data_IF_602487422440
#
_entry.id   IF_602487422440
#
_cell.length_a   1.000
_cell.length_b   1.000
_cell.length_c   1.000
_cell.angle_alpha   90.00
_cell.angle_beta   90.00
_cell.angle_gamma   90.00
#
_symmetry.space_group_name_H-M   'P 1'
#
loop_
_entity.id
_entity.type
_entity.pdbx_description
1 polymer ?
#
# COMPACT_ATOMS: atom_id res chain seq x y z
N UNK A 1 47.89 56.45 -5.23
CA UNK A 1 46.73 55.59 -4.11
C UNK A 1 47.23 54.46 -3.53
N UNK A 2 47.86 54.73 -2.98
CA UNK A 2 47.71 54.26 -1.38
C UNK A 2 47.08 52.97 -1.16
N UNK A 3 47.94 51.52 -0.86
CA UNK A 3 47.75 50.99 0.07
C UNK A 3 47.66 50.84 1.51
N UNK A 4 46.50 50.82 2.41
CA UNK A 4 46.62 50.83 3.51
C UNK A 4 45.71 49.33 4.11
N UNK A 5 46.65 48.68 4.73
CA UNK A 5 46.03 47.27 5.63
C UNK A 5 45.24 47.95 6.74
N UNK A 6 44.37 46.97 6.82
CA UNK A 6 44.17 47.54 8.59
C UNK A 6 43.95 46.26 9.33
N UNK A 7 44.54 45.85 10.44
CA UNK A 7 44.60 45.17 11.80
C UNK A 7 44.07 43.55 11.59
N UNK A 8 45.02 42.68 12.30
CA UNK A 8 44.84 41.63 12.95
C UNK A 8 43.20 41.73 13.87
N UNK A 9 42.75 40.91 14.42
CA UNK A 9 41.69 40.65 15.50
C UNK A 9 42.16 39.58 15.58
N UNK A 10 42.27 38.72 16.84
CA UNK A 10 42.52 37.49 17.21
C UNK A 10 41.25 37.04 17.31
N UNK A 11 41.36 35.51 16.87
CA UNK A 11 40.02 34.60 17.31
C UNK A 11 39.66 33.82 18.46
N UNK A 12 38.76 34.50 19.23
CA UNK A 12 38.43 33.74 20.44
C UNK A 12 36.88 34.47 20.25
N UNK A 13 36.04 33.29 19.46
CA UNK A 13 34.68 33.09 20.06
C UNK A 13 34.03 32.29 18.69
N UNK A 14 34.20 30.77 18.77
CA UNK A 14 33.93 30.40 18.09
C UNK A 14 33.13 28.72 19.01
N UNK A 15 31.74 29.10 19.22
CA UNK A 15 31.00 27.84 19.94
C UNK A 15 31.35 26.32 19.13
N UNK A 16 31.46 25.87 19.79
CA UNK A 16 32.26 24.25 19.01
C UNK A 16 30.22 23.52 19.17
N UNK A 17 29.48 24.19 18.03
CA UNK A 17 28.55 22.87 17.76
C UNK A 17 28.60 21.97 17.58
N UNK A 18 28.81 20.68 18.71
CA UNK A 18 28.83 19.57 18.48
C UNK A 18 27.81 18.90 17.89
N UNK A 19 28.02 18.22 16.69
CA UNK A 19 27.06 17.63 15.64
C UNK A 19 26.32 17.05 16.45
N UNK A 20 24.53 17.53 16.51
CA UNK A 20 23.83 16.49 16.86
C UNK A 20 24.17 15.01 16.38
N UNK A 21 24.23 13.86 17.19
CA UNK A 21 24.10 12.87 17.00
C UNK A 21 22.37 12.38 16.62
N UNK A 22 22.44 12.75 15.18
CA UNK A 22 21.01 11.94 14.59
C UNK A 22 21.58 10.44 14.99
N UNK A 23 20.50 9.77 16.19
CA UNK A 23 20.27 8.65 16.64
C UNK A 23 19.22 7.77 15.45
N UNK A 24 20.24 6.63 14.31
CA UNK A 24 19.37 6.49 13.67
C UNK A 24 17.75 5.83 14.16
N UNK A 25 16.99 6.03 13.28
CA UNK A 25 15.52 5.50 13.99
C UNK A 25 15.72 3.95 13.45
N UNK A 26 15.47 3.51 14.54
CA UNK A 26 15.38 1.93 14.40
C UNK A 26 14.19 1.80 14.20
N UNK A 27 14.31 1.45 13.34
CA UNK A 27 12.92 1.07 12.30
C UNK A 27 12.38 -0.54 12.59
N UNK A 28 11.70 -0.61 13.87
CA UNK A 28 10.99 -2.14 13.98
C UNK A 28 10.00 -2.37 12.98
N UNK A 29 10.56 -2.97 11.73
CA UNK A 29 10.18 -4.03 10.75
C UNK A 29 9.46 -5.25 11.13
N UNK A 30 8.89 -5.30 11.19
CA UNK A 30 7.85 -6.99 11.32
C UNK A 30 8.26 -7.71 10.21
N UNK A 31 9.36 -8.31 10.36
CA UNK A 31 10.33 -8.92 9.08
C UNK A 31 9.09 -10.18 8.79
N UNK A 32 8.38 -10.53 7.98
CA UNK A 32 7.48 -11.93 7.51
C UNK A 32 8.72 -13.00 7.00
N UNK A 33 8.30 -14.05 7.46
CA UNK A 33 9.65 -15.46 6.72
C UNK A 33 9.18 -14.64 5.63
N UNK A 34 10.40 -14.92 5.13
CA UNK A 34 10.69 -14.82 3.47
C UNK A 34 10.43 -15.89 2.84
N UNK A 35 10.54 -15.84 1.18
CA UNK A 35 10.20 -16.92 0.17
C UNK A 35 10.51 -18.41 0.87
N UNK A 36 11.68 -18.62 1.34
CA UNK A 36 12.07 -19.67 1.80
C UNK A 36 11.61 -20.28 3.71
N UNK A 37 11.19 -19.39 4.17
CA UNK A 37 9.88 -19.29 5.46
C UNK A 37 11.20 -19.51 6.49
N UNK A 38 11.00 -20.52 7.42
CA UNK A 38 12.50 -20.55 8.26
C UNK A 38 13.66 -20.76 7.65
N UNK A 39 13.69 -21.24 6.80
CA UNK A 39 15.07 -21.39 6.02
C UNK A 39 16.00 -19.99 5.55
N UNK A 40 14.73 -18.88 5.57
CA UNK A 40 15.28 -17.34 4.85
C UNK A 40 16.52 -16.75 5.97
N UNK A 41 17.90 -16.28 5.43
CA UNK A 41 18.31 -15.50 6.51
C UNK A 41 18.00 -14.77 7.22
N UNK A 42 16.49 -14.49 6.86
CA UNK A 42 15.64 -13.41 7.70
C UNK A 42 15.58 -13.99 9.28
N UNK A 43 15.19 -15.12 9.16
CA UNK A 43 15.59 -16.06 10.97
C UNK A 43 16.98 -15.52 11.53
N UNK A 44 17.67 -15.70 11.28
CA UNK A 44 18.80 -15.42 11.16
C UNK A 44 19.02 -13.62 11.79
N UNK A 45 18.70 -13.09 10.91
CA UNK A 45 18.75 -11.59 11.53
C UNK A 45 17.74 -11.23 12.79
N UNK A 46 16.53 -11.69 12.62
CA UNK A 46 15.60 -11.61 13.76
C UNK A 46 16.53 -12.13 15.08
N UNK A 47 17.22 -13.65 15.17
CA UNK A 47 18.11 -14.21 15.89
C UNK A 47 19.00 -12.83 16.58
N UNK A 48 19.39 -12.85 15.46
CA UNK A 48 20.83 -11.67 15.72
C UNK A 48 20.37 -10.24 16.28
N UNK A 49 19.07 -9.46 15.93
CA UNK A 49 18.79 -8.57 16.43
C UNK A 49 18.27 -9.02 17.74
N UNK A 50 17.86 -9.83 18.16
CA UNK A 50 17.59 -10.69 19.63
C UNK A 50 18.53 -10.42 20.13
N UNK A 51 19.76 -10.69 19.97
CA UNK A 51 20.82 -10.96 20.61
C UNK A 51 21.58 -10.09 20.86
N UNK A 52 21.56 -8.95 19.72
CA UNK A 52 22.19 -7.81 19.91
C UNK A 52 21.19 -6.70 20.49
N UNK A 53 20.47 -6.66 20.75
CA UNK A 53 19.91 -5.76 22.34
C UNK A 53 20.38 -5.84 23.55
N UNK A 54 21.05 -4.96 23.60
CA UNK A 54 22.08 -4.70 25.15
C UNK A 54 20.96 -4.59 26.02
N UNK A 55 20.74 -5.46 27.36
CA UNK A 55 19.70 -5.45 28.47
C UNK A 55 20.64 -4.59 28.88
N UNK A 56 19.54 -3.11 28.99
CA UNK A 56 19.64 -2.24 29.93
C UNK A 56 19.76 -3.05 31.86
N UNK A 57 20.73 -2.80 32.22
CA UNK A 57 20.87 -3.07 33.64
C UNK A 57 20.16 -3.02 34.61
N UNK A 58 19.31 -4.28 35.21
CA UNK A 58 18.45 -3.40 35.95
C UNK A 58 18.99 -4.14 37.34
N UNK A 59 18.76 -3.48 38.84
CA UNK A 59 18.71 -4.01 39.69
C UNK A 59 17.20 -4.14 40.14
N UNK A 60 16.50 -5.47 40.48
CA UNK A 60 15.80 -5.91 41.48
C UNK A 60 14.39 -5.26 41.53
N UNK A 61 13.10 -5.95 41.40
CA UNK A 61 12.34 -6.08 41.73
C UNK A 61 11.46 -5.35 43.12
N UNK A 62 10.17 -5.11 42.06
CA UNK A 62 8.91 -5.03 42.71
C UNK A 62 7.57 -4.57 41.62
N UNK A 63 6.83 -5.29 41.42
CA UNK A 63 5.60 -5.26 40.35
C UNK A 63 5.35 -4.06 40.15
N UNK A 64 5.40 -3.27 39.12
CA UNK A 64 4.31 -2.53 37.94
C UNK A 64 4.55 -2.57 36.55
N UNK A 65 3.11 -2.60 36.25
CA UNK A 65 3.17 -2.72 34.81
C UNK A 65 4.04 -2.35 33.62
N UNK A 66 4.75 -3.29 33.10
CA UNK A 66 5.53 -3.51 32.03
C UNK A 66 4.87 -2.69 30.92
N UNK A 67 5.26 -0.89 30.55
CA UNK A 67 5.05 -0.16 29.62
C UNK A 67 5.27 -0.78 28.38
N UNK A 68 4.31 -1.19 27.62
CA UNK A 68 4.77 -1.27 26.23
C UNK A 68 6.19 -0.44 25.37
N UNK A 69 7.52 -0.96 25.04
CA UNK A 69 7.84 -0.17 24.33
C UNK A 69 7.65 0.10 23.26
N UNK A 70 7.80 2.18 23.20
CA UNK A 70 8.06 2.85 22.16
C UNK A 70 6.79 3.41 21.55
N UNK A 71 5.60 3.74 22.74
CA UNK A 71 5.23 5.33 22.01
C UNK A 71 5.90 6.32 22.06
N UNK A 72 7.04 6.46 21.33
CA UNK A 72 7.54 7.74 20.81
C UNK A 72 6.60 8.34 20.37
N UNK A 73 6.10 9.36 21.43
CA UNK A 73 5.32 10.67 20.51
C UNK A 73 5.29 11.20 19.42
N UNK A 74 4.78 10.20 17.83
CA UNK A 74 5.07 10.59 16.95
C UNK A 74 4.72 11.77 16.39
N UNK A 75 5.05 12.75 15.92
CA UNK A 75 4.95 14.25 16.07
C UNK A 75 5.58 14.55 14.80
N UNK A 76 4.51 15.22 13.56
CA UNK A 76 4.91 15.72 12.52
C UNK A 76 6.49 16.12 12.75
N UNK A 77 6.79 16.67 13.58
CA UNK A 77 8.10 17.76 13.75
C UNK A 77 9.17 17.02 13.90
N UNK A 78 9.12 15.74 13.88
CA UNK A 78 9.79 14.91 14.39
C UNK A 78 10.80 13.95 13.34
N UNK A 79 9.47 13.72 11.78
CA UNK A 79 9.89 13.01 10.89
C UNK A 79 10.84 14.14 10.12
N UNK A 80 11.59 12.95 8.79
CA UNK A 80 12.49 14.08 8.31
C UNK A 80 11.24 15.34 7.55
N UNK A 81 12.43 16.30 6.91
CA UNK A 81 11.54 17.53 6.59
C UNK A 81 10.61 17.18 5.13
N UNK A 82 11.33 16.37 4.27
CA UNK A 82 10.60 15.92 3.34
C UNK A 82 8.95 15.26 3.17
N UNK A 83 9.17 14.46 4.35
CA UNK A 83 7.89 14.03 5.12
C UNK A 83 7.15 14.71 5.49
N UNK A 84 7.51 15.51 6.51
CA UNK A 84 7.12 17.27 7.33
C UNK A 84 6.12 17.83 5.59
N UNK A 85 7.04 18.06 4.57
CA UNK A 85 6.01 19.01 3.64
C UNK A 85 5.14 18.43 2.98
N UNK A 86 5.77 17.23 2.25
CA UNK A 86 4.55 15.90 1.97
C UNK A 86 3.32 15.91 2.49
N UNK A 87 3.22 15.84 4.02
CA UNK A 87 2.16 15.41 4.83
C UNK A 87 1.42 17.14 4.30
N UNK A 88 2.13 18.04 4.45
CA UNK A 88 1.06 19.68 4.49
C UNK A 88 0.80 19.83 3.09
N UNK A 89 1.68 19.46 1.87
CA UNK A 89 0.78 19.79 0.79
C UNK A 89 -0.44 18.86 0.50
N UNK A 90 0.00 17.26 0.67
CA UNK A 90 -1.43 16.51 0.05
C UNK A 90 -2.66 17.51 1.33
N UNK A 91 -2.39 17.67 2.66
CA UNK A 91 -3.73 18.27 2.74
C UNK A 91 -4.12 19.33 2.80
N UNK A 92 -3.17 20.23 2.32
CA UNK A 92 -3.90 21.61 1.71
C UNK A 92 -5.00 21.14 0.40
N UNK A 93 -4.55 20.36 -0.37
CA UNK A 93 -5.23 19.76 -1.68
C UNK A 93 -6.58 19.00 -1.40
N UNK A 94 -6.89 18.73 0.24
CA UNK A 94 -8.00 17.80 0.03
C UNK A 94 -9.41 18.93 0.01
N UNK A 95 -10.64 18.87 0.34
CA UNK A 95 -11.55 19.24 -0.26
C UNK A 95 -12.06 20.00 1.26
N UNK A 96 -12.68 21.05 1.19
CA UNK A 96 -12.75 21.96 1.99
C UNK A 96 -11.86 22.86 2.56
N UNK A 97 -10.56 22.75 1.72
CA UNK A 97 -9.50 23.44 1.88
C UNK A 97 -9.32 24.79 0.91
N UNK A 98 -8.78 25.36 1.11
CA UNK A 98 -8.39 26.90 -0.27
C UNK A 98 -7.80 26.28 -1.54
N UNK A 99 -6.75 25.43 -1.13
CA UNK A 99 -6.30 24.60 -2.21
C UNK A 99 -6.93 23.25 -3.19
N UNK A 100 -7.96 23.06 -2.51
CA UNK A 100 -9.17 22.16 -2.56
C UNK A 100 -9.15 21.58 -4.13
N UNK A 101 -8.38 20.42 -4.42
CA UNK A 101 -8.28 19.97 -5.91
C UNK A 101 -9.65 18.94 -6.27
N UNK A 102 -10.31 18.70 -5.17
CA UNK A 102 -11.62 17.76 -5.00
C UNK A 102 -12.19 18.05 -4.50
N UNK A 103 -13.86 17.98 -4.32
CA UNK A 103 -15.16 18.11 -3.70
C UNK A 103 -15.47 16.77 -3.78
N UNK A 104 -16.39 16.93 -2.38
CA UNK A 104 -17.06 15.58 -1.94
C UNK A 104 -19.02 15.98 -2.21
N UNK A 105 -19.41 15.53 -3.26
CA UNK A 105 -20.90 14.84 -3.84
C UNK A 105 -21.82 14.61 -2.33
N UNK A 106 -22.48 15.38 -1.80
CA UNK A 106 -23.36 14.79 -0.72
C UNK A 106 -24.33 13.51 -0.53
N UNK A 107 -24.28 13.37 -1.98
CA UNK A 107 -25.86 12.01 -2.74
C UNK A 107 -24.27 10.87 -3.05
N UNK A 108 -24.27 9.78 -2.18
CA UNK A 108 -24.20 8.29 -2.52
C UNK A 108 -24.30 8.72 -3.87
N UNK A 109 -23.41 7.69 -4.66
CA UNK A 109 -24.15 7.22 -6.58
C UNK A 109 -25.04 6.37 -6.26
N UNK A 110 -26.21 5.70 -7.26
CA UNK A 110 -27.07 4.87 -7.14
C UNK A 110 -26.34 3.72 -6.69
N UNK A 111 -27.46 2.91 -5.62
CA UNK A 111 -27.38 1.76 -4.78
C UNK A 111 -26.67 0.64 -5.41
N UNK A 112 -27.20 0.79 -6.69
CA UNK A 112 -26.33 -0.49 -7.66
C UNK A 112 -24.99 -0.52 -8.29
N UNK A 113 -24.14 0.43 -7.84
CA UNK A 113 -22.84 0.25 -8.24
C UNK A 113 -22.01 0.23 -6.93
N UNK A 114 -22.30 0.04 -6.04
CA UNK A 114 -21.35 -0.17 -4.69
C UNK A 114 -20.24 -1.59 -4.61
N UNK A 115 -18.70 -0.97 -4.64
CA UNK A 115 -17.58 -1.64 -5.65
C UNK A 115 -17.52 -1.56 -3.48
N UNK A 116 -16.37 -2.70 -2.63
CA UNK A 116 -15.78 -2.12 -2.05
C UNK A 116 -15.35 -1.23 -1.87
N UNK A 117 -14.71 -0.79 -2.92
CA UNK A 117 -13.78 0.84 -2.28
C UNK A 117 -14.90 1.99 -2.50
N UNK A 118 -15.90 1.94 -3.07
CA UNK A 118 -16.83 3.30 -2.90
C UNK A 118 -17.24 3.34 -1.55
N UNK A 119 -17.56 1.88 -0.89
CA UNK A 119 -18.07 2.08 0.61
C UNK A 119 -17.00 2.97 1.31
N UNK A 120 -15.87 2.14 1.16
CA UNK A 120 -14.60 2.66 1.79
C UNK A 120 -14.53 4.20 1.44
N UNK A 121 -14.18 4.80 0.55
CA UNK A 121 -14.42 6.08 0.30
C UNK A 121 -14.99 6.83 1.09
N UNK A 122 -16.79 6.12 1.08
CA UNK A 122 -17.65 6.59 1.62
C UNK A 122 -16.72 7.00 3.21
N UNK A 123 -17.13 5.88 3.44
CA UNK A 123 -17.15 5.74 5.21
C UNK A 123 -15.38 7.13 5.31
N UNK A 124 -14.48 6.86 4.54
CA UNK A 124 -13.38 7.78 4.55
C UNK A 124 -13.73 9.50 4.79
N UNK A 125 -14.06 9.67 3.63
CA UNK A 125 -14.92 11.19 3.63
C UNK A 125 -15.64 11.59 4.89
N UNK A 126 -16.84 11.11 5.21
CA UNK A 126 -17.55 10.86 6.65
C UNK A 126 -16.18 11.38 7.94
N UNK A 127 -15.33 10.00 7.68
CA UNK A 127 -14.16 10.31 9.06
C UNK A 127 -13.18 11.97 8.65
N UNK A 128 -12.83 12.11 7.89
CA UNK A 128 -12.19 13.20 7.16
C UNK A 128 -12.97 14.40 7.78
N UNK A 129 -14.53 14.42 7.49
CA UNK A 129 -15.28 15.21 7.56
C UNK A 129 -14.99 15.78 8.88
N UNK A 130 -15.21 14.68 9.58
CA UNK A 130 -15.51 14.33 11.37
C UNK A 130 -14.31 15.11 12.37
N UNK A 131 -13.06 14.85 11.22
CA UNK A 131 -11.25 15.02 11.83
C UNK A 131 -11.35 16.03 11.44
N UNK A 132 -11.58 16.99 10.70
CA UNK A 132 -11.73 18.18 10.45
C UNK A 132 -12.61 19.14 10.97
N UNK A 133 -13.76 18.99 11.16
CA UNK A 133 -14.55 19.76 12.58
C UNK A 133 -13.94 19.57 13.34
N UNK A 134 -13.40 18.19 14.23
CA UNK A 134 -12.80 18.42 15.56
C UNK A 134 -11.53 19.47 15.95
N UNK A 135 -10.74 19.85 15.00
CA UNK A 135 -9.32 20.63 14.57
C UNK A 135 -10.25 21.88 14.15
N UNK A 136 -11.14 22.60 14.01
CA UNK A 136 -11.06 23.40 13.25
C UNK A 136 -11.24 24.53 14.13
N UNK A 137 -10.57 25.47 14.30
CA UNK A 137 -10.27 26.59 14.83
C UNK A 137 -8.82 26.62 15.10
N UNK A 138 -8.25 25.22 15.47
CA UNK A 138 -7.08 25.36 15.96
C UNK A 138 -6.13 26.58 15.41
N UNK A 139 -4.91 26.89 16.08
CA UNK A 139 -4.00 27.51 15.25
C UNK A 139 -2.81 26.59 14.17
N UNK A 140 -2.51 25.44 15.01
CA UNK A 140 -1.87 24.44 13.78
C UNK A 140 -2.60 23.40 13.74
N UNK A 141 -3.27 23.84 12.62
CA UNK A 141 -4.59 22.89 12.77
C UNK A 141 -4.15 21.54 11.26
N UNK A 142 -3.40 21.99 10.34
CA UNK A 142 -2.89 21.31 9.77
C UNK A 142 -1.36 20.18 10.06
N UNK A 143 -0.86 20.68 11.21
CA UNK A 143 0.14 19.75 12.09
C UNK A 143 -0.75 18.97 12.71
N UNK A 144 -1.80 18.97 13.54
CA UNK A 144 -2.16 18.43 14.55
C UNK A 144 -3.24 17.16 13.37
N UNK A 145 -3.73 17.38 12.65
CA UNK A 145 -4.24 16.50 11.25
C UNK A 145 -3.31 15.68 10.95
N UNK A 146 -1.93 16.40 10.11
CA UNK A 146 -0.73 15.39 10.21
C UNK A 146 -0.78 14.38 11.17
N UNK A 147 -0.56 14.97 12.66
CA UNK A 147 -0.13 13.95 13.52
C UNK A 147 -0.97 13.23 13.85
N UNK A 148 -2.30 13.29 13.79
CA UNK A 148 -3.47 12.46 14.04
C UNK A 148 -2.90 11.13 13.07
N UNK A 149 -3.20 11.56 11.54
CA UNK A 149 -3.05 10.33 10.21
C UNK A 149 -1.52 9.80 10.76
N UNK A 150 -0.30 10.12 10.98
CA UNK A 150 0.87 9.67 11.44
C UNK A 150 0.32 8.56 12.13
N UNK A 151 -0.20 9.33 13.63
CA UNK A 151 -0.05 8.43 14.96
C UNK A 151 -1.03 6.98 14.59
N UNK A 152 -2.15 6.86 13.83
CA UNK A 152 -2.80 5.78 13.30
C UNK A 152 -1.70 5.15 11.86
N UNK A 153 -1.10 5.61 11.51
CA UNK A 153 -0.45 5.50 9.88
C UNK A 153 0.39 3.93 10.68
N UNK A 154 1.33 4.46 11.95
CA UNK A 154 1.55 3.77 12.26
C UNK A 154 1.80 2.53 13.66
N UNK A 155 0.11 2.55 13.54
CA UNK A 155 -0.37 1.55 14.02
C UNK A 155 -0.60 0.29 13.10
N UNK A 156 0.18 -1.12 13.10
CA UNK A 156 0.00 -2.25 12.24
C UNK A 156 -1.10 -2.44 11.99
N UNK A 157 -1.82 -2.69 10.59
CA UNK A 157 -2.79 -3.39 9.85
C UNK A 157 -2.85 -5.14 10.01
N UNK A 158 -3.99 -5.16 10.60
CA UNK A 158 -4.05 -6.30 10.95
C UNK A 158 -4.86 -7.09 9.61
N UNK A 159 -4.57 -8.78 9.47
CA UNK A 159 -4.56 -9.13 7.70
C UNK A 159 -5.70 -10.13 8.00
N UNK A 160 -6.22 -10.43 9.24
CA UNK A 160 -6.49 -12.04 9.67
C UNK A 160 -8.16 -12.00 9.67
N UNK A 161 -8.89 -10.89 9.47
CA UNK A 161 -10.58 -10.15 9.32
C UNK A 161 -11.20 -10.91 8.51
N UNK A 162 -12.26 -12.14 8.80
CA UNK A 162 -13.23 -12.88 8.12
C UNK A 162 -13.95 -11.48 7.41
N UNK A 163 -14.44 -10.63 7.97
CA UNK A 163 -15.64 -9.66 7.24
C UNK A 163 -14.90 -8.54 6.64
N UNK A 164 -15.82 -7.78 6.07
CA UNK A 164 -15.66 -6.56 5.58
C UNK A 164 -15.77 -5.29 6.79
N UNK A 165 -16.64 -5.45 7.23
CA UNK A 165 -16.67 -4.44 8.32
C UNK A 165 -15.76 -3.87 9.41
N UNK A 166 -14.58 -4.86 9.64
CA UNK A 166 -13.98 -4.92 10.64
C UNK A 166 -12.36 -4.45 9.80
N UNK A 167 -12.22 -4.76 8.89
CA UNK A 167 -11.26 -4.80 7.90
C UNK A 167 -11.23 -3.52 7.36
N UNK A 168 -12.71 -2.65 6.91
CA UNK A 168 -12.11 -1.43 6.61
C UNK A 168 -12.45 -0.61 8.07
N UNK A 169 -13.07 -0.35 9.57
CA UNK A 169 -12.52 0.17 10.37
C UNK A 169 -11.31 0.26 10.90
N UNK A 170 -10.25 -0.26 10.37
CA UNK A 170 -9.15 -0.18 10.50
C UNK A 170 -8.41 1.11 9.86
N UNK A 171 -9.16 1.63 9.01
CA UNK A 171 -8.39 3.25 8.24
C UNK A 171 -9.66 4.22 8.19
N UNK A 172 -10.92 3.92 8.73
CA UNK A 172 -11.72 4.75 9.00
C UNK A 172 -12.63 4.78 10.34
N UNK A 173 -13.11 5.88 10.96
CA UNK A 173 -13.66 6.62 11.55
C UNK A 173 -12.17 7.12 12.82
N UNK A 174 -12.38 7.15 13.82
CA UNK A 174 -11.10 7.31 14.43
C UNK A 174 -9.56 6.70 14.32
N UNK A 175 -9.42 5.60 13.24
CA UNK A 175 -8.33 5.49 12.84
C UNK A 175 -7.94 5.40 11.02
N UNK A 176 -8.63 6.71 10.56
CA UNK A 176 -8.09 7.35 9.43
C UNK A 176 -6.87 7.18 9.76
N UNK A 177 -6.04 7.07 8.41
CA UNK A 177 -4.97 7.41 7.98
C UNK A 177 -4.50 7.64 6.90
N UNK A 178 -2.88 7.87 6.70
CA UNK A 178 -2.33 8.06 5.20
C UNK A 178 -2.75 7.47 4.00
N UNK A 179 -2.98 6.42 4.15
CA UNK A 179 -3.29 5.54 3.17
C UNK A 179 -4.59 5.64 2.47
N UNK A 180 -5.50 5.64 3.72
CA UNK A 180 -7.16 6.47 3.47
C UNK A 180 -7.60 7.69 2.24
N UNK A 181 -6.00 8.84 2.88
CA UNK A 181 -5.87 9.78 1.77
C UNK A 181 -5.67 9.79 0.68
N UNK A 182 -4.73 8.39 0.73
CA UNK A 182 -4.28 7.52 -0.91
C UNK A 182 -5.15 7.22 -1.65
N UNK A 183 -6.03 6.70 -0.90
CA UNK A 183 -7.73 6.10 -1.80
C UNK A 183 -8.28 6.86 -2.01
N UNK A 184 -8.46 8.08 -1.58
CA UNK A 184 -9.08 9.44 -2.24
C UNK A 184 -8.50 9.78 -3.28
N UNK A 185 -7.06 10.21 -3.20
CA UNK A 185 -6.59 10.77 -4.81
C UNK A 185 -6.62 9.25 -5.87
N UNK A 186 -6.65 8.15 -4.89
CA UNK A 186 -6.86 7.32 -6.65
C UNK A 186 -8.14 7.43 -6.86
N UNK A 187 -9.69 7.36 -5.69
CA UNK A 187 -10.64 7.50 -6.32
C UNK A 187 -11.20 8.56 -7.51
N UNK A 188 -10.97 9.46 -6.97
CA UNK A 188 -10.96 10.71 -8.16
C UNK A 188 -10.74 10.66 -9.54
N UNK A 189 -10.00 9.48 -9.82
CA UNK A 189 -9.49 9.26 -11.11
C UNK A 189 -10.37 8.22 -11.52
N UNK A 190 -10.82 7.15 -10.53
CA UNK A 190 -11.67 6.22 -11.11
C UNK A 190 -10.69 4.80 -10.98
N UNK A 191 -9.41 4.90 -10.12
CA UNK A 191 -8.69 3.60 -10.19
C UNK A 191 -9.09 2.94 -9.03
N UNK A 192 -10.15 1.74 -8.97
CA UNK A 192 -10.33 0.56 -8.29
C UNK A 192 -9.70 -0.62 -9.41
N UNK A 193 -10.65 -0.98 -9.98
CA UNK A 193 -10.73 -2.18 -10.78
C UNK A 193 -11.04 -1.62 -12.59
N UNK A 194 -11.22 -2.65 -13.28
CA UNK A 194 -11.53 -2.10 -14.63
C UNK A 194 -13.26 -2.03 -14.52
N UNK A 195 -13.98 -2.60 -14.28
CA UNK A 195 -15.58 -2.07 -14.16
C UNK A 195 -15.87 -1.33 -13.52
N UNK A 196 -15.45 -0.81 -12.05
CA UNK A 196 -15.74 0.42 -11.34
C UNK A 196 -15.21 1.60 -11.77
N UNK A 197 -14.22 1.87 -12.98
CA UNK A 197 -13.78 2.91 -13.52
C UNK A 197 -15.23 3.67 -14.17
N UNK A 198 -16.08 2.95 -14.48
CA UNK A 198 -17.38 3.18 -15.04
C UNK A 198 -18.50 4.01 -14.18
N UNK A 199 -18.30 3.83 -12.77
CA UNK A 199 -19.05 3.93 -12.06
C UNK A 199 -19.26 5.22 -11.17
N UNK A 200 -19.88 5.47 -10.82
CA UNK A 200 -20.39 7.10 -10.15
C UNK A 200 -19.36 7.30 -8.97
N UNK A 201 -18.77 8.34 -8.62
CA UNK A 201 -17.56 8.90 -8.08
C UNK A 201 -18.05 9.79 -6.98
N UNK A 202 -18.48 9.49 -5.58
CA UNK A 202 -18.47 10.36 -4.72
C UNK A 202 -17.64 11.65 -4.97
N UNK A 203 -15.84 11.59 -5.37
CA UNK A 203 -15.11 12.18 -4.97
C UNK A 203 -14.99 12.76 -6.33
N UNK A 204 -15.29 14.24 -6.92
CA UNK A 204 -15.25 14.70 -8.42
C UNK A 204 -13.90 16.02 -8.38
N UNK A 205 -13.17 16.09 -9.59
CA UNK A 205 -12.67 17.64 -9.29
C UNK A 205 -13.29 18.50 -9.27
N UNK A 206 -12.37 19.70 -8.55
CA UNK A 206 -13.09 21.10 -8.68
C UNK A 206 -13.36 21.50 -10.29
N UNK A 207 -14.03 22.12 -10.68
CA UNK A 207 -13.72 22.90 -11.93
C UNK A 207 -12.39 23.52 -12.48
N UNK A 208 -11.69 23.50 -13.63
CA UNK A 208 -10.88 23.96 -13.78
C UNK A 208 -9.27 23.55 -13.27
N UNK A 209 -9.25 22.38 -12.57
CA UNK A 209 -8.53 22.05 -11.30
C UNK A 209 -8.00 20.58 -11.42
N UNK A 210 -8.82 19.78 -12.49
CA UNK A 210 -8.53 18.42 -13.01
C UNK A 210 -7.05 17.91 -13.35
N UNK A 211 -6.31 17.55 -12.59
CA UNK A 211 -5.03 16.66 -12.69
C UNK A 211 -4.74 15.78 -12.78
N UNK A 212 -4.19 14.70 -13.69
CA UNK A 212 -4.06 13.69 -13.10
C UNK A 212 -2.79 13.35 -12.64
N UNK A 213 -2.05 14.01 -13.06
CA UNK A 213 -0.35 14.48 -12.93
C UNK A 213 -0.47 14.33 -11.26
N UNK A 214 -1.76 15.75 -10.87
CA UNK A 214 -1.30 16.34 -9.69
C UNK A 214 -1.98 15.03 -8.53
N UNK A 215 -2.88 14.31 -9.20
CA UNK A 215 -3.08 13.32 -8.33
C UNK A 215 -2.32 11.82 -8.16
N UNK A 216 -1.03 11.58 -9.06
CA UNK A 216 0.16 11.15 -9.46
C UNK A 216 0.96 11.24 -8.12
N UNK A 217 1.00 12.82 -8.21
CA UNK A 217 2.20 13.15 -7.13
C UNK A 217 1.59 12.64 -5.70
N UNK A 218 0.25 13.14 -5.76
CA UNK A 218 -0.55 12.97 -4.68
C UNK A 218 -0.64 11.93 -3.81
N UNK A 219 -1.35 10.73 -4.43
CA UNK A 219 -0.57 9.26 -4.32
C UNK A 219 0.55 9.10 -3.90
N UNK A 220 1.64 9.15 -4.35
CA UNK A 220 3.00 8.85 -4.49
C UNK A 220 3.26 9.38 -3.44
N UNK A 221 2.98 10.46 -2.67
CA UNK A 221 3.08 11.02 -1.54
C UNK A 221 2.78 10.37 -0.36
N UNK A 222 1.19 10.36 -0.59
CA UNK A 222 0.94 9.35 0.88
C UNK A 222 1.44 7.78 0.95
N UNK A 223 2.00 7.07 -0.23
CA UNK A 223 3.08 5.93 -0.12
C UNK A 223 4.12 6.17 0.28
N UNK A 224 5.04 7.56 0.15
CA UNK A 224 6.29 7.53 0.54
C UNK A 224 6.41 8.17 2.09
N UNK A 225 4.79 8.65 2.24
CA UNK A 225 4.57 9.43 3.91
C UNK A 225 4.79 7.58 5.02
N UNK A 226 3.56 7.30 4.41
CA UNK A 226 3.08 5.74 4.81
C UNK A 226 3.83 4.88 5.27
N UNK A 227 5.39 4.61 3.99
CA UNK A 227 6.29 3.88 4.04
C UNK A 227 7.98 4.45 5.36
N UNK A 228 7.43 5.76 6.09
CA UNK A 228 8.16 6.18 6.84
C UNK A 228 7.85 5.33 7.98
N UNK A 229 6.35 4.76 8.15
CA UNK A 229 5.89 3.38 9.68
C UNK A 229 5.78 2.62 9.31
N UNK A 230 5.04 1.71 7.86
CA UNK A 230 5.36 0.69 7.87
C UNK A 230 6.26 -0.20 6.95
N UNK A 231 6.47 -1.16 6.42
CA UNK A 231 7.20 -2.06 5.51
C UNK A 231 6.56 -2.38 4.49
N UNK A 232 5.29 -2.48 4.53
CA UNK A 232 4.19 -3.04 3.66
C UNK A 232 3.07 -3.21 4.80
N UNK A 233 1.28 -3.23 3.98
CA UNK A 233 0.76 -3.80 4.51
C UNK A 233 -0.59 -4.01 3.20
N UNK A 234 -1.42 -4.74 3.55
CA UNK A 234 -2.45 -4.94 1.94
C UNK A 234 -2.98 -3.75 1.18
N UNK A 235 -3.12 -2.78 2.16
CA UNK A 235 -3.73 -0.97 1.55
C UNK A 235 -2.53 -0.53 0.94
N UNK A 236 -1.38 -0.45 1.72
CA UNK A 236 -0.24 0.10 0.95
C UNK A 236 0.15 -0.57 -0.55
N UNK A 237 0.23 -1.70 -0.19
CA UNK A 237 0.37 -1.96 -1.69
C UNK A 237 -1.10 -2.01 -2.70
N UNK A 238 -2.02 -2.03 -2.71
CA UNK A 238 -3.23 -1.73 -3.23
C UNK A 238 -2.91 -0.52 -3.75
N UNK A 239 -2.36 0.77 -3.01
CA UNK A 239 -2.03 2.37 -3.33
C UNK A 239 -0.58 1.96 -4.36
N UNK A 240 0.42 1.19 -4.17
CA UNK A 240 1.35 1.22 -5.09
C UNK A 240 1.24 0.76 -6.47
N UNK A 241 -0.25 -0.36 -6.53
CA UNK A 241 -0.47 -0.90 -7.31
C UNK A 241 -1.87 0.16 -8.40
N UNK A 242 -2.28 1.33 -7.56
CA UNK A 242 -3.03 2.22 -8.30
C UNK A 242 -2.22 3.34 -8.63
N UNK A 243 -1.67 4.23 -8.02
CA UNK A 243 -0.08 4.59 -8.26
C UNK A 243 0.40 4.24 -9.71
N UNK A 244 1.08 2.50 -9.88
CA UNK A 244 1.75 2.28 -10.86
C UNK A 244 0.39 2.14 -12.26
N UNK A 245 -0.78 1.74 -12.07
CA UNK A 245 -2.30 1.92 -12.79
C UNK A 245 -2.44 3.80 -13.20
N UNK A 246 -1.99 4.50 -12.30
CA UNK A 246 -2.27 5.93 -12.66
C UNK A 246 -0.84 6.19 -13.94
N UNK A 247 0.20 6.24 -13.61
CA UNK A 247 1.19 5.83 -14.29
C UNK A 247 0.87 5.89 -15.50
N UNK A 248 0.68 4.71 -15.81
CA UNK A 248 0.40 4.35 -17.03
C UNK A 248 -0.54 5.56 -17.61
N UNK A 249 -1.22 5.95 -17.40
CA UNK A 249 -2.93 7.08 -17.68
C UNK A 249 -1.72 8.59 -17.90
N UNK A 250 -0.84 8.85 -17.09
CA UNK A 250 -0.40 10.10 -17.28
C UNK A 250 0.81 9.94 -17.87
N UNK A 251 1.75 9.22 -17.86
CA UNK A 251 3.17 9.19 -18.52
C UNK A 251 3.38 8.09 -19.92
N UNK A 252 2.04 7.03 -19.26
CA UNK A 252 2.21 5.84 -21.01
C UNK A 252 3.05 4.61 -20.41
N UNK A 253 2.58 4.03 -21.08
CA UNK A 253 2.97 2.08 -20.61
C UNK A 253 4.77 2.22 -20.74
N UNK A 254 5.21 3.07 -21.48
CA UNK A 254 6.63 2.73 -22.08
C UNK A 254 7.45 3.36 -20.81
N UNK A 255 7.01 4.06 -20.58
CA UNK A 255 7.54 5.50 -19.38
C UNK A 255 8.35 4.48 -18.17
N UNK A 256 9.29 5.45 -17.85
CA UNK A 256 10.37 4.78 -16.62
C UNK A 256 9.73 4.91 -15.37
N UNK A 257 8.31 6.33 -15.42
CA UNK A 257 7.69 6.53 -14.49
C UNK A 257 7.10 5.09 -14.03
N UNK A 258 6.54 4.72 -14.54
CA UNK A 258 4.99 3.23 -14.42
C UNK A 258 6.43 2.77 -14.05
N UNK A 259 7.43 2.05 -14.81
CA UNK A 259 8.29 1.00 -14.54
C UNK A 259 8.74 0.89 -13.33
N UNK A 260 9.32 2.60 -12.50
CA UNK A 260 9.69 2.10 -11.31
C UNK A 260 8.70 2.14 -10.41
N UNK A 261 7.12 2.80 -10.51
CA UNK A 261 5.74 2.22 -9.69
C UNK A 261 5.33 1.25 -9.66
N UNK A 262 5.63 0.05 -10.99
CA UNK A 262 5.43 -1.19 -10.65
C UNK A 262 6.33 -1.78 -10.24
N UNK A 263 7.40 -1.38 -10.35
CA UNK A 263 8.45 -2.28 -9.84
C UNK A 263 8.72 -2.16 -8.05
N UNK A 264 8.21 -1.46 -7.70
CA UNK A 264 8.00 -0.98 -6.23
C UNK A 264 6.19 -2.26 -5.59
N UNK A 265 5.84 -1.74 -6.33
CA UNK A 265 4.50 -2.59 -6.31
C UNK A 265 4.81 -4.51 -6.27
N UNK A 266 5.57 -4.66 -7.13
CA UNK A 266 5.93 -6.03 -7.53
C UNK A 266 6.91 -6.61 -6.08
N UNK A 267 7.79 -5.52 -5.71
CA UNK A 267 8.58 -5.79 -4.32
C UNK A 267 8.08 -5.78 -3.20
N UNK A 268 6.91 -5.12 -3.16
CA UNK A 268 6.01 -4.85 -1.70
C UNK A 268 5.43 -6.30 -1.26
N UNK A 269 4.68 -6.79 -3.19
CA UNK A 269 3.99 -8.08 -3.20
C UNK A 269 4.26 -9.11 -2.66
N UNK A 270 6.30 -9.50 -3.25
CA UNK A 270 7.00 -10.07 -2.68
C UNK A 270 7.46 -10.35 -1.18
N UNK A 271 7.85 -9.03 -0.87
CA UNK A 271 7.66 -8.54 0.56
C UNK A 271 6.88 -9.04 1.49
N UNK A 272 5.58 -8.89 1.30
CA UNK A 272 4.48 -9.41 1.90
C UNK A 272 3.84 -10.80 1.85
N UNK A 273 4.92 -11.68 0.86
CA UNK A 273 4.93 -13.30 0.43
C UNK A 273 3.13 -13.47 -0.22
N UNK A 274 2.94 -12.20 -0.80
CA UNK A 274 1.38 -12.83 -1.06
C UNK A 274 1.92 -13.54 -2.69
N UNK A 275 2.76 -13.47 -3.09
CA UNK A 275 2.93 -14.52 -4.69
C UNK A 275 2.82 -16.01 -4.15
N UNK A 276 3.39 -16.46 -2.94
CA UNK A 276 3.42 -17.77 -2.50
C UNK A 276 2.84 -17.42 -1.36
N UNK A 277 1.62 -17.61 -1.00
CA UNK A 277 0.71 -17.55 0.77
C UNK A 277 0.69 -19.03 0.92
N UNK A 278 1.13 -19.34 2.02
CA UNK A 278 1.54 -20.69 2.44
C UNK A 278 -0.06 -21.80 2.57
N UNK A 279 -0.47 -21.21 1.23
CA UNK A 279 -1.88 -22.18 1.33
C UNK A 279 -1.21 -23.61 0.78
N UNK A 280 -0.14 -23.87 0.33
CA UNK A 280 0.00 -25.11 -0.43
C UNK A 280 0.48 -26.10 0.59
N UNK A 281 0.66 -25.48 2.48
CA UNK A 281 1.53 -26.43 3.62
C UNK A 281 -0.16 -26.60 3.98
N UNK A 282 -1.32 -26.39 4.19
CA UNK A 282 -2.55 -27.44 4.70
C UNK A 282 -2.99 -27.74 3.35
N UNK A 283 -3.04 -29.19 3.99
CA UNK A 283 -3.89 -30.35 3.14
C UNK A 283 -5.09 -29.42 2.17
N UNK A 284 -4.74 -30.14 1.12
CA UNK A 284 -5.75 -29.82 -0.06
C UNK A 284 -7.10 -30.32 0.08
N UNK A 285 -7.60 -31.12 1.23
CA UNK A 285 -8.76 -31.74 1.83
C UNK A 285 -9.62 -30.85 2.52
N UNK A 286 -9.57 -29.63 3.26
CA UNK A 286 -10.13 -28.90 3.50
C UNK A 286 -10.54 -27.41 2.43
N UNK A 287 -11.90 -27.30 1.76
CA UNK A 287 -12.24 -26.21 1.45
C UNK A 287 -11.63 -24.75 2.25
N UNK A 288 -10.91 -24.15 1.83
CA UNK A 288 -10.69 -23.07 3.02
C UNK A 288 -11.81 -21.96 2.38
N UNK A 289 -12.53 -22.05 4.06
CA UNK A 289 -14.03 -20.67 4.15
C UNK A 289 -13.55 -19.35 3.10
N UNK A 290 -13.98 -18.84 2.41
CA UNK A 290 -13.87 -17.68 1.89
C UNK A 290 -14.00 -16.48 2.90
N UNK A 291 -12.94 -15.38 2.85
CA UNK A 291 -12.98 -13.88 3.69
C UNK A 291 -13.12 -13.14 2.84
N UNK A 292 -13.11 -12.35 3.06
CA UNK A 292 -12.68 -10.90 2.18
C UNK A 292 -11.30 -10.43 1.89
N UNK A 293 -10.35 -10.43 3.43
CA UNK A 293 -9.36 -9.95 3.52
C UNK A 293 -8.24 -11.31 2.30
N UNK A 294 -8.96 -12.84 2.17
CA UNK A 294 -8.10 -13.67 1.14
C UNK A 294 -8.83 -13.38 -0.04
N UNK A 295 -9.57 -12.93 -0.78
CA UNK A 295 -9.99 -12.74 -1.72
C UNK A 295 -9.56 -11.53 -2.47
N UNK A 296 -9.38 -10.27 -1.11
CA UNK A 296 -8.68 -9.24 -2.35
C UNK A 296 -7.95 -9.26 -2.24
N UNK A 297 -6.54 -9.94 -1.19
CA UNK A 297 -4.86 -10.26 -1.89
C UNK A 297 -4.97 -11.14 -3.00
N UNK A 298 -5.73 -12.23 -3.19
CA UNK A 298 -6.11 -12.78 -4.45
C UNK A 298 -6.18 -11.83 -5.72
N UNK A 299 -7.13 -10.83 -5.64
CA UNK A 299 -7.48 -9.82 -6.30
C UNK A 299 -6.13 -8.98 -6.83
N UNK A 300 -5.44 -8.34 -5.91
CA UNK A 300 -4.55 -7.54 -5.93
C UNK A 300 -3.15 -8.56 -6.50
N UNK A 301 -2.68 -9.24 -6.04
CA UNK A 301 -1.75 -10.70 -6.38
C UNK A 301 -2.02 -10.72 -8.09
N UNK A 302 -3.36 -11.20 -8.51
CA UNK A 302 -3.67 -11.24 -10.19
C UNK A 302 -3.76 -10.07 -10.72
N UNK A 303 -3.71 -8.79 -10.63
CA UNK A 303 -4.10 -7.53 -11.34
C UNK A 303 -2.60 -7.31 -11.33
N UNK A 304 -1.52 -7.84 -10.54
CA UNK A 304 -0.34 -7.45 -10.29
C UNK A 304 0.53 -7.79 -11.37
N UNK A 305 0.32 -9.67 -11.20
CA UNK A 305 0.64 -10.04 -12.13
C UNK A 305 0.64 -10.12 -13.29
N UNK A 306 -0.99 -9.84 -13.99
CA UNK A 306 -1.64 -9.92 -15.40
C UNK A 306 -1.05 -8.27 -15.90
N UNK A 307 -0.33 -7.26 -15.19
CA UNK A 307 -0.19 -6.25 -16.06
C UNK A 307 1.49 -6.46 -16.13
N UNK A 308 2.18 -7.38 -15.20
CA UNK A 308 3.96 -7.45 -15.45
C UNK A 308 3.56 -8.31 -16.81
N UNK A 309 2.70 -9.28 -17.39
CA UNK A 309 2.82 -9.98 -18.37
C UNK A 309 2.25 -9.01 -19.91
N UNK A 310 1.15 -8.10 -19.11
CA UNK A 310 0.44 -7.23 -20.06
C UNK A 310 1.98 -6.39 -20.80
N UNK A 311 2.78 -5.75 -19.72
CA UNK A 311 3.82 -4.90 -20.18
C UNK A 311 5.05 -5.34 -20.67
N UNK A 312 5.38 -6.83 -20.41
CA UNK A 312 6.27 -7.54 -21.20
C UNK A 312 6.36 -8.16 -22.83
N UNK A 313 4.81 -8.09 -22.84
CA UNK A 313 4.09 -8.13 -24.45
C UNK A 313 4.24 -6.84 -25.25
N UNK A 314 4.06 -5.71 -24.52
CA UNK A 314 3.66 -4.69 -25.22
C UNK A 314 5.39 -3.53 -25.44
N UNK A 315 6.14 -4.21 -24.52
CA UNK A 315 7.13 -3.43 -24.06
C UNK A 315 8.30 -3.99 -24.30
N UNK A 316 8.70 -5.91 -24.81
CA UNK A 316 9.92 -6.57 -24.70
C UNK A 316 10.64 -6.38 -23.66
N UNK A 317 10.35 -5.80 -22.67
CA UNK A 317 11.38 -5.92 -21.24
C UNK A 317 11.10 -7.27 -20.66
N UNK A 318 11.91 -7.81 -20.08
CA UNK A 318 11.67 -9.11 -19.23
C UNK A 318 10.66 -8.62 -17.95
N UNK A 319 9.47 -10.02 -17.73
CA UNK A 319 9.24 -10.22 -16.60
C UNK A 319 10.02 -9.58 -15.34
N UNK A 320 9.17 -9.21 -14.35
CA UNK A 320 9.56 -8.90 -12.92
C UNK A 320 8.89 -10.03 -12.11
N UNK A 321 7.88 -10.58 -12.64
CA UNK A 321 7.35 -11.52 -11.43
C UNK A 321 7.76 -12.70 -12.77
N UNK A 322 7.43 -14.13 -12.03
CA UNK A 322 8.15 -15.09 -12.92
C UNK A 322 6.69 -16.46 -12.35
N UNK A 323 6.08 -17.21 -12.51
CA UNK A 323 4.83 -18.02 -12.30
C UNK A 323 5.38 -19.02 -11.70
N UNK A 324 6.85 -19.22 -11.93
CA UNK A 324 7.94 -20.48 -11.25
C UNK A 324 8.02 -20.35 -9.93
N UNK A 325 7.71 -19.43 -9.39
CA UNK A 325 7.98 -18.83 -8.23
C UNK A 325 6.56 -18.43 -7.41
N UNK A 326 5.57 -18.67 -7.97
CA UNK A 326 4.55 -18.30 -7.65
C UNK A 326 3.40 -19.11 -7.46
N UNK A 327 2.59 -19.03 -6.30
CA UNK A 327 1.83 -20.49 -5.87
C UNK A 327 0.42 -19.94 -5.33
N UNK A 328 0.19 -18.64 -5.53
CA UNK A 328 -0.73 -17.68 -5.52
C UNK A 328 -2.22 -17.96 -6.47
N UNK A 329 -3.46 -18.17 -5.59
CA UNK A 329 -4.51 -18.92 -6.64
C UNK A 329 -5.45 -17.40 -7.22
N UNK A 330 -5.82 -17.49 -8.10
CA UNK A 330 -7.31 -16.33 -8.81
C UNK A 330 -8.47 -16.56 -8.04
N UNK A 331 -8.70 -15.15 -7.53
CA UNK A 331 -10.19 -14.58 -6.85
C UNK A 331 -11.11 -15.30 -7.12
N UNK A 332 -11.99 -16.40 -6.30
CA UNK A 332 -13.56 -16.60 -6.23
C UNK A 332 -14.24 -15.78 -7.16
N UNK A 333 -15.11 -16.34 -8.09
CA UNK A 333 -15.69 -15.12 -8.92
C UNK A 333 -17.41 -14.98 -8.38
N UNK A 334 -17.20 -13.96 -6.89
CA UNK A 334 -18.08 -13.16 -6.09
C UNK A 334 -17.72 -11.94 -6.78
N UNK A 335 -18.90 -11.34 -6.88
CA UNK A 335 -19.46 -9.68 -6.22
C UNK A 335 -18.52 -8.83 -5.45
N UNK A 336 -18.29 -7.49 -5.37
CA UNK A 336 -18.04 -7.04 -4.32
C UNK A 336 -19.12 -7.05 -3.06
N UNK A 337 -20.68 -6.95 -3.36
CA UNK A 337 -21.67 -6.90 -2.53
C UNK A 337 -21.57 -8.16 -2.03
N UNK A 338 -21.31 -9.36 -2.81
CA UNK A 338 -21.07 -10.62 -1.98
C UNK A 338 -20.13 -10.72 -0.79
N UNK A 339 -18.73 -10.13 -1.35
CA UNK A 339 -17.57 -10.32 -0.43
C UNK A 339 -17.79 -9.25 0.34
N UNK A 340 -18.73 -8.47 0.51
CA UNK A 340 -18.76 -7.22 1.98
C UNK A 340 -19.74 -8.06 3.13
N UNK A 341 -20.56 -8.97 2.64
CA UNK A 341 -21.33 -9.71 3.76
C UNK A 341 -21.08 -11.17 4.23
N UNK A 342 -20.78 -11.73 5.57
CA UNK A 342 -20.51 -12.97 5.21
C UNK A 342 -21.27 -14.05 5.33
N UNK A 343 -22.69 -13.54 5.70
CA UNK A 343 -23.81 -14.06 5.09
C UNK A 343 -23.94 -15.00 3.57
N UNK A 344 -23.54 -13.72 2.63
CA UNK A 344 -23.98 -13.88 1.45
C UNK A 344 -22.62 -14.08 0.65
N UNK A 345 -21.80 -14.29 1.03
CA UNK A 345 -20.62 -14.65 0.74
C UNK A 345 -20.22 -16.19 0.66
N UNK A 346 -20.88 -17.21 2.22
CA UNK A 346 -21.09 -18.19 2.09
C UNK A 346 -21.75 -19.22 1.33
N UNK A 347 -23.07 -18.60 0.97
CA UNK A 347 -23.84 -18.80 0.27
C UNK A 347 -23.64 -18.86 -1.30
N UNK A 348 -23.42 -17.81 -1.88
CA UNK A 348 -22.61 -17.39 -3.10
C UNK A 348 -21.63 -18.64 -3.63
N UNK A 349 -20.72 -18.88 -2.34
CA UNK A 349 -19.67 -19.64 -2.38
C UNK A 349 -19.74 -21.41 -3.22
N UNK A 350 -20.85 -21.43 -2.76
CA UNK A 350 -21.94 -22.77 -2.35
C UNK A 350 -22.12 -23.08 -4.03
N UNK A 351 -22.27 -22.01 -4.69
CA UNK A 351 -23.21 -22.08 -5.93
C UNK A 351 -22.30 -21.36 -7.28
N UNK A 352 -21.06 -21.59 -6.69
CA UNK A 352 -19.78 -21.56 -7.90
C UNK A 352 -19.46 -23.16 -8.57
N UNK A 353 -19.04 -22.77 -9.53
CA UNK A 353 -18.66 -23.93 -9.68
C UNK A 353 -17.28 -24.87 -9.49
N UNK A 354 -16.83 -26.43 -9.77
CA UNK A 354 -15.51 -26.60 -9.22
C UNK A 354 -14.20 -25.78 -9.36
N UNK A 355 -14.05 -24.86 -10.43
CA UNK A 355 -13.39 -23.82 -10.89
C UNK A 355 -13.49 -22.71 -10.12
N UNK A 356 -14.56 -22.47 -9.01
CA UNK A 356 -14.45 -21.07 -8.82
C UNK A 356 -15.07 -20.22 -9.37
N UNK A 357 -15.76 -20.20 -10.93
CA UNK A 357 -16.71 -19.47 -11.79
C UNK A 357 -18.49 -19.37 -11.00
N UNK A 358 -18.88 -18.05 -11.47
CA UNK A 358 -19.96 -17.88 -11.50
C UNK A 358 -20.39 -18.91 -12.10
N UNK A 359 -22.06 -19.17 -12.15
CA UNK A 359 -22.70 -20.06 -12.88
C UNK A 359 -23.81 -19.55 -13.29
N UNK A 360 -24.05 -18.10 -12.99
CA UNK A 360 -25.15 -17.41 -13.17
C UNK A 360 -24.92 -16.88 -14.50
N UNK A 361 -23.23 -16.43 -15.03
CA UNK A 361 -23.28 -15.55 -16.31
C UNK A 361 -22.90 -14.11 -15.93
N UNK A 362 -22.77 -14.20 -14.63
CA UNK A 362 -22.55 -12.22 -14.24
C UNK A 362 -21.51 -11.80 -14.70
N UNK A 363 -20.33 -10.94 -14.66
CA UNK A 363 -19.32 -10.30 -14.98
C UNK A 363 -19.09 -9.33 -14.06
N UNK A 364 -18.56 -9.96 -12.81
CA UNK A 364 -17.81 -9.56 -11.69
C UNK A 364 -16.59 -8.51 -12.06
N UNK A 365 -15.99 -7.65 -11.02
CA UNK A 365 -14.47 -7.39 -11.09
C UNK A 365 -13.67 -8.58 -10.63
N UNK A 366 -14.14 -9.32 -10.32
CA UNK A 366 -13.60 -10.97 -9.61
C UNK A 366 -13.27 -11.94 -11.06
N UNK A 367 -14.73 -11.94 -11.36
CA UNK A 367 -14.67 -12.42 -13.45
C UNK A 367 -13.50 -12.22 -14.37
N UNK A 368 -13.48 -10.61 -14.33
CA UNK A 368 -12.53 -9.84 -15.23
C UNK A 368 -11.07 -9.86 -14.93
N UNK A 369 -11.06 -10.12 -13.32
CA UNK A 369 -9.30 -10.10 -13.21
C UNK A 369 -8.73 -11.99 -13.16
N UNK A 370 -9.97 -12.55 -13.39
CA UNK A 370 -9.60 -13.65 -13.17
C UNK A 370 -9.53 -14.42 -14.36
N UNK A 371 -10.40 -14.00 -15.40
CA UNK A 371 -10.22 -14.19 -16.59
C UNK A 371 -8.60 -13.35 -17.29
N UNK A 372 -8.40 -11.96 -17.03
CA UNK A 372 -6.98 -11.62 -17.25
C UNK A 372 -6.10 -12.78 -16.65
N UNK A 373 -5.20 -12.70 -15.31
CA UNK A 373 -4.61 -13.30 -14.61
C UNK A 373 -4.66 -14.84 -15.42
N UNK A 374 -5.44 -15.70 -15.44
CA UNK A 374 -5.16 -17.08 -16.16
C UNK A 374 -4.63 -16.95 -17.47
N UNK A 375 -5.30 -15.85 -18.38
CA UNK A 375 -4.56 -15.55 -19.54
C UNK A 375 -3.48 -15.09 -19.75
N UNK A 376 -2.71 -14.38 -18.31
CA UNK A 376 -1.39 -13.96 -18.26
C UNK A 376 -0.89 -14.97 -17.72
N UNK A 377 -1.28 -15.88 -16.97
CA UNK A 377 -0.21 -17.21 -16.49
C UNK A 377 0.45 -17.93 -17.69
N UNK A 378 -1.00 -18.40 -18.98
CA UNK A 378 -0.33 -18.85 -20.05
C UNK A 378 0.42 -18.07 -21.04
N UNK A 379 0.54 -16.58 -20.89
CA UNK A 379 1.45 -15.86 -21.78
C UNK A 379 2.85 -15.82 -20.86
N UNK A 380 2.90 -16.03 -19.45
CA UNK A 380 3.91 -16.34 -18.70
C UNK A 380 4.80 -17.23 -19.67
N UNK A 381 3.96 -18.72 -19.73
CA UNK A 381 4.73 -19.16 -20.26
C UNK A 381 5.26 -19.43 -21.44
N UNK A 382 4.57 -18.35 -22.91
CA UNK A 382 5.04 -18.25 -23.84
C UNK A 382 6.01 -16.99 -24.03
N UNK A 383 6.15 -16.00 -23.01
CA UNK A 383 7.26 -15.32 -22.66
C UNK A 383 8.13 -15.92 -22.52
N UNK A 384 8.58 -16.84 -21.66
CA UNK A 384 9.73 -17.52 -21.21
C UNK A 384 9.98 -18.36 -22.24
N UNK A 385 9.71 -18.91 -22.90
CA UNK A 385 9.83 -19.86 -24.27
C UNK A 385 10.73 -18.74 -25.33
N UNK A 386 9.70 -17.31 -25.57
CA UNK A 386 10.23 -16.45 -26.71
C UNK A 386 11.27 -15.87 -26.27
N UNK A 387 11.29 -15.74 -25.03
CA UNK A 387 12.55 -14.60 -24.62
C UNK A 387 13.92 -15.73 -23.54
N UNK A 388 13.56 -16.93 -23.53
CA UNK A 388 14.22 -17.36 -22.57
C UNK A 388 15.19 -17.74 -23.61
N UNK A 389 16.78 -17.53 -22.96
CA UNK A 389 17.82 -18.31 -23.03
C UNK A 389 18.42 -19.89 -22.50
N UNK A 390 18.19 -20.53 -23.69
CA UNK A 390 18.68 -21.86 -23.28
C UNK A 390 20.10 -22.18 -23.70
N UNK A 391 20.53 -21.40 -22.67
CA UNK A 391 22.54 -21.49 -22.06
C UNK A 391 21.90 -21.90 -20.68
N UNK A 392 22.18 -23.22 -21.00
CA UNK A 392 22.30 -24.17 -19.38
C UNK A 392 23.94 -23.57 -19.19
N UNK A 393 23.63 -23.77 -17.82
CA UNK A 393 24.90 -23.77 -17.15
C UNK A 393 25.16 -25.09 -17.05
N UNK A 394 26.62 -25.25 -18.06
CA UNK A 394 27.46 -26.70 -17.75
C UNK A 394 28.59 -26.30 -16.57
N UNK A 395 28.92 -27.17 -16.40
CA UNK A 395 29.87 -27.51 -15.62
C UNK A 395 30.73 -26.67 -15.77
N UNK A 396 31.29 -26.86 -17.20
CA UNK A 396 32.37 -25.75 -17.48
C UNK A 396 32.37 -24.06 -17.34
N UNK A 397 31.41 -23.96 -16.71
CA UNK A 397 30.97 -22.38 -16.14
C UNK A 397 31.73 -22.31 -14.64
N UNK A 398 31.77 -23.10 -14.04
CA UNK A 398 32.38 -23.17 -12.62
C UNK A 398 34.01 -23.21 -12.90
N UNK A 399 34.73 -23.26 -13.68
CA UNK A 399 36.37 -23.97 -14.41
C UNK A 399 36.55 -22.07 -14.79
#
# INVERSE_FOLDING_TARGET
MSQSSPRLLNPSDSGIQTPQSTTPMIRDYAFSPGYLGFTSYNSAFQGARASLSVPATSPDFIGTDTPSPGSEDICLRKLPLPTQQMCLVVLQCLPGRPEAHMIFHDEPGPETTTSWSHVAVSRIITSLRQLFRYFEGSESFDEKVADFLCRNTARPIQDTFDNFDDWIAQFCGSNIRWESIGLLWAHVEGLSDALSTLKYRQLQWVEGKQSSLISHEHLHYCIEITRQFTAGNDMLLDLCRRHAALATLVYGDASPVYWNAHSLCISMLLFLGLHAPGETSKSQSKLEKPSFCVENRRFIYCYIFANDKSMVTFTGRPPLLSRRYCSSRAPLDLSDSCLMSKETMVEEFMTLDQNGWNTKGEIHANSYIRSRFLRSYLFDEVVEIALGNEANVSLDYLE
#
